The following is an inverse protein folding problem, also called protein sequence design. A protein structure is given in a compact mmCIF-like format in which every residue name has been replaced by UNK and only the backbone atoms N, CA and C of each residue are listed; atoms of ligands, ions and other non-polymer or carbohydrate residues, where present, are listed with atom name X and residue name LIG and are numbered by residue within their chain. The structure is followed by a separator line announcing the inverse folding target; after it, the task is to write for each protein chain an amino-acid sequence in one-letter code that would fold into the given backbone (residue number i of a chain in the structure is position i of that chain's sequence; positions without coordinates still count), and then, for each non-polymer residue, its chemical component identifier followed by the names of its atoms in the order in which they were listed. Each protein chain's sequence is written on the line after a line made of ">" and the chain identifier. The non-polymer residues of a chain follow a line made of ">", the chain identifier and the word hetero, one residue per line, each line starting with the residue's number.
data_IF_647942616919
#
_entry.id   IF_647942616919
#
_cell.length_a   1.000
_cell.length_b   1.000
_cell.length_c   1.000
_cell.angle_alpha   90.00
_cell.angle_beta   90.00
_cell.angle_gamma   90.00
#
_symmetry.space_group_name_H-M   'P 1'
#
loop_
_entity.id
_entity.type
_entity.pdbx_description
1 polymer ?
#
# COMPACT_ATOMS: atom_id res chain seq x y z
N UNK A 1 -13.21 -11.47 -3.10
CA UNK A 1 -12.22 -10.07 -3.19
C UNK A 1 -12.68 -9.22 -1.82
N UNK A 2 -11.96 -8.86 -0.82
CA UNK A 2 -12.16 -8.42 0.56
C UNK A 2 -11.76 -6.59 -0.25
N UNK A 3 -12.56 -5.74 -0.07
CA UNK A 3 -12.10 -4.12 0.03
C UNK A 3 -12.02 -3.91 0.96
N UNK A 4 -10.75 -3.02 1.55
CA UNK A 4 -10.42 -2.46 2.67
C UNK A 4 -10.14 -1.36 3.05
N UNK A 5 -10.60 -0.52 3.37
CA UNK A 5 -10.42 1.01 3.79
C UNK A 5 -10.39 1.55 5.93
N UNK A 6 -9.41 2.70 5.28
CA UNK A 6 -8.69 2.77 6.99
C UNK A 6 -9.09 4.37 6.16
N UNK A 7 -10.08 4.66 8.16
CA UNK A 7 -10.03 6.23 7.88
C UNK A 7 -8.80 7.02 8.40
N UNK A 8 -8.37 7.94 7.77
CA UNK A 8 -7.14 8.30 8.30
C UNK A 8 -7.37 10.05 7.73
N UNK A 9 -6.76 10.73 9.00
CA UNK A 9 -6.98 12.17 9.05
C UNK A 9 -5.16 12.73 8.80
N UNK A 10 -4.92 13.47 7.90
CA UNK A 10 -3.43 14.28 7.95
C UNK A 10 -3.12 15.30 9.41
N UNK A 11 -2.42 15.22 10.00
CA UNK A 11 -1.99 15.67 11.15
C UNK A 11 -1.17 17.41 10.72
N UNK A 12 -0.18 17.06 9.65
CA UNK A 12 0.51 18.57 9.14
C UNK A 12 0.10 18.41 7.63
N UNK A 13 0.04 19.39 6.46
CA UNK A 13 0.40 19.44 5.48
C UNK A 13 1.68 19.35 4.97
N UNK A 14 2.19 19.28 3.41
CA UNK A 14 3.19 18.28 3.09
C UNK A 14 3.42 17.02 2.71
N UNK A 15 4.48 16.44 1.74
CA UNK A 15 4.64 14.97 1.45
C UNK A 15 4.10 13.77 2.32
N UNK A 16 3.27 12.99 1.46
CA UNK A 16 2.69 11.80 2.61
C UNK A 16 2.92 10.80 1.76
N UNK A 17 3.42 9.30 2.15
CA UNK A 17 3.33 8.20 1.50
C UNK A 17 2.30 7.11 2.24
N UNK A 18 1.66 6.66 1.48
CA UNK A 18 0.49 5.12 1.63
C UNK A 18 1.08 4.25 1.00
N UNK A 19 1.45 3.21 1.88
CA UNK A 19 2.00 1.92 1.55
C UNK A 19 0.44 0.54 2.16
N UNK A 20 0.53 -0.36 1.07
CA UNK A 20 -0.47 -1.37 1.63
C UNK A 20 0.42 -3.21 1.34
N UNK A 21 0.09 -3.61 1.86
CA UNK A 21 -0.04 -4.79 2.13
C UNK A 21 -1.63 -5.82 2.14
N UNK A 22 -1.35 -7.41 0.72
CA UNK A 22 -2.45 -8.20 1.39
C UNK A 22 -2.00 -9.39 2.28
N UNK A 23 -2.92 -10.35 2.42
CA UNK A 23 -2.87 -11.24 2.97
C UNK A 23 -3.97 -12.38 2.06
N UNK A 24 -3.05 -13.49 1.58
CA UNK A 24 -4.02 -14.37 0.96
C UNK A 24 -4.85 -15.56 2.02
N UNK A 25 -5.95 -16.48 1.47
CA UNK A 25 -6.42 -17.43 1.77
C UNK A 25 -5.67 -18.18 1.93
N UNK A 26 -4.51 -18.45 2.20
CA UNK A 26 -3.43 -19.27 2.78
C UNK A 26 -3.06 -19.18 3.73
N UNK A 27 -2.82 -17.76 4.44
CA UNK A 27 -2.05 -16.98 5.18
C UNK A 27 -0.89 -15.99 4.64
N UNK A 28 -0.79 -16.47 3.31
CA UNK A 28 0.88 -15.74 2.99
C UNK A 28 0.38 -14.03 2.51
N UNK A 29 1.29 -13.58 3.86
CA UNK A 29 1.34 -11.76 3.65
C UNK A 29 2.37 -11.74 2.39
N UNK A 30 1.70 -11.04 1.81
CA UNK A 30 3.18 -9.79 0.32
C UNK A 30 4.21 -9.47 1.32
N UNK A 31 5.25 -9.91 0.97
CA UNK A 31 6.69 -9.37 1.07
C UNK A 31 6.95 -7.97 0.93
N UNK A 32 7.90 -7.50 1.06
CA UNK A 32 8.38 -6.11 1.19
C UNK A 32 9.49 -5.96 -0.34
N UNK A 33 9.72 -7.36 -0.67
CA UNK A 33 10.92 -7.63 -1.32
C UNK A 33 10.07 -7.65 -2.93
N UNK A 34 10.77 -6.82 -3.70
CA UNK A 34 10.73 -6.59 -5.08
C UNK A 34 11.32 -8.07 -5.69
N UNK A 35 9.79 -8.54 -6.21
CA UNK A 35 9.82 -9.88 -6.78
C UNK A 35 9.62 -9.76 -8.17
N UNK A 36 10.38 -10.23 -9.65
CA UNK A 36 9.94 -9.81 -11.33
C UNK A 36 8.56 -10.20 -11.34
N UNK A 37 8.22 -9.50 -11.98
CA UNK A 37 6.25 -9.96 -12.44
C UNK A 37 5.97 -11.10 -13.13
N UNK A 38 6.70 -12.11 -13.73
CA UNK A 38 6.42 -13.20 -14.38
C UNK A 38 7.28 -14.28 -13.30
N UNK A 39 5.75 -15.43 -13.52
CA UNK A 39 4.02 -15.02 -13.95
C UNK A 39 3.15 -14.77 -12.89
N UNK A 40 4.10 -14.39 -11.68
CA UNK A 40 2.65 -14.26 -10.51
C UNK A 40 2.67 -12.49 -9.86
N UNK A 41 2.75 -11.81 -10.67
CA UNK A 41 2.56 -10.38 -10.66
C UNK A 41 3.42 -9.93 -9.77
N UNK A 42 2.96 -8.59 -9.69
CA UNK A 42 3.92 -7.57 -8.79
C UNK A 42 3.92 -7.47 -7.14
N UNK A 43 4.62 -8.93 -6.84
CA UNK A 43 4.83 -8.49 -4.86
C UNK A 43 4.65 -7.66 -3.88
N UNK A 44 5.91 -6.56 -4.49
CA UNK A 44 5.85 -5.15 -3.78
C UNK A 44 4.88 -4.14 -3.39
N UNK A 45 4.96 -3.85 -2.50
CA UNK A 45 4.01 -3.24 -1.85
C UNK A 45 3.62 -2.18 -2.29
N UNK A 46 2.32 -1.67 -2.61
CA UNK A 46 1.64 -0.72 -3.54
C UNK A 46 1.89 0.59 -2.64
N UNK A 47 2.72 1.30 -3.10
CA UNK A 47 3.28 2.75 -2.63
C UNK A 47 2.24 4.01 -3.24
N UNK A 48 1.36 4.68 -3.01
CA UNK A 48 1.45 6.43 -3.63
C UNK A 48 1.74 7.28 -2.38
N UNK A 49 2.49 7.91 -3.63
CA UNK A 49 2.92 9.35 -2.87
C UNK A 49 1.96 10.63 -2.69
N UNK A 50 1.92 11.38 -2.35
CA UNK A 50 0.76 12.73 -2.44
C UNK A 50 1.11 13.93 -1.21
N UNK A 51 0.29 15.11 -1.92
CA UNK A 51 0.84 16.17 -1.21
C UNK A 51 -0.28 16.63 -0.13
N UNK A 52 -0.18 16.71 1.33
CA UNK A 52 -1.76 17.95 1.85
C UNK A 52 -1.34 18.96 1.83
N UNK A 53 -2.15 19.69 0.95
CA UNK A 53 -2.17 21.30 1.35
C UNK A 53 -2.56 21.81 2.54
N UNK A 54 -1.97 23.12 2.42
CA UNK A 54 -2.22 24.09 3.78
C UNK A 54 -3.63 24.38 3.57
N UNK A 55 -4.85 24.92 4.19
CA UNK A 55 -5.82 25.20 4.13
C UNK A 55 -5.82 26.49 4.70
#
# INVERSE_FOLDING_TARGET
>A
MAVVELPWQAKSPGKQSITVRATDNTGATQTADQVDTVPDGATGWHTVDFTVAET
#
